data_IF_268649878568
#
_entry.id   IF_268649878568
#
_cell.length_a   1.000
_cell.length_b   1.000
_cell.length_c   1.000
_cell.angle_alpha   90.00
_cell.angle_beta   90.00
_cell.angle_gamma   90.00
#
_symmetry.space_group_name_H-M   'P 1'
#
loop_
_entity.id
_entity.type
_entity.pdbx_description
1 polymer ?
#
# COMPACT_ATOMS: atom_id res chain seq x y z
N UNK A 1 -33.31 31.56 -42.26
CA UNK A 1 -31.99 30.88 -41.17
C UNK A 1 -32.88 30.62 -39.61
N UNK A 2 -33.06 29.57 -39.16
CA UNK A 2 -33.21 29.10 -37.98
C UNK A 2 -32.05 29.22 -36.77
N UNK A 3 -32.24 30.00 -35.69
CA UNK A 3 -31.55 30.26 -34.71
C UNK A 3 -31.86 29.63 -33.96
N UNK A 4 -30.90 28.23 -33.57
CA UNK A 4 -30.54 27.64 -32.31
C UNK A 4 -30.92 28.43 -31.16
N UNK A 5 -31.57 28.03 -30.24
CA UNK A 5 -31.82 28.93 -29.12
C UNK A 5 -30.84 28.64 -28.02
N UNK A 6 -30.42 29.36 -27.48
CA UNK A 6 -29.35 29.87 -26.48
C UNK A 6 -29.40 28.67 -25.49
N UNK A 7 -27.92 27.89 -25.68
CA UNK A 7 -27.60 27.22 -24.26
C UNK A 7 -27.78 27.40 -22.80
N UNK A 8 -28.55 26.95 -22.22
CA UNK A 8 -29.21 26.80 -20.80
C UNK A 8 -27.19 27.68 -20.00
N UNK A 9 -27.77 28.46 -19.16
CA UNK A 9 -26.24 28.75 -17.97
C UNK A 9 -25.61 27.07 -17.26
N UNK A 10 -24.50 27.13 -17.30
CA UNK A 10 -23.79 26.06 -16.90
C UNK A 10 -23.92 26.43 -15.27
N UNK A 11 -24.38 24.99 -14.92
CA UNK A 11 -24.75 24.79 -13.57
C UNK A 11 -23.71 24.34 -12.76
N UNK A 12 -22.86 25.25 -11.52
CA UNK A 12 -22.23 24.67 -10.83
C UNK A 12 -22.26 23.34 -10.44
N UNK A 13 -21.28 22.65 -10.35
CA UNK A 13 -21.09 21.08 -9.72
C UNK A 13 -21.02 21.02 -8.23
N UNK A 14 -22.46 20.97 -7.65
CA UNK A 14 -22.52 20.98 -6.33
C UNK A 14 -21.77 19.84 -5.11
N UNK A 15 -21.54 18.86 -6.16
CA UNK A 15 -20.89 17.40 -5.43
C UNK A 15 -19.79 17.39 -6.03
N UNK A 16 -18.80 17.08 -5.12
CA UNK A 16 -17.45 16.43 -5.82
C UNK A 16 -17.52 15.41 -4.58
N UNK A 17 -16.84 14.63 -5.57
CA UNK A 17 -16.69 12.76 -5.13
C UNK A 17 -15.17 12.71 -4.37
N UNK A 18 -14.30 13.27 -4.93
CA UNK A 18 -12.80 13.01 -4.87
C UNK A 18 -12.19 14.32 -3.66
N UNK A 19 -12.03 14.05 -2.43
CA UNK A 19 -11.25 14.83 -1.75
C UNK A 19 -10.02 14.74 -1.88
N UNK A 20 -8.87 16.03 -2.30
CA UNK A 20 -7.70 16.59 -2.31
C UNK A 20 -6.86 16.10 -1.20
N UNK A 21 -6.04 15.15 -0.60
CA UNK A 21 -5.17 14.79 0.01
C UNK A 21 -3.88 15.52 0.51
N UNK A 22 -3.47 15.61 1.27
CA UNK A 22 -2.15 16.17 1.57
C UNK A 22 -0.91 15.19 0.74
N UNK A 23 0.02 15.68 1.03
CA UNK A 23 1.27 14.41 0.71
C UNK A 23 1.32 13.59 1.84
N UNK A 24 1.55 14.14 3.05
CA UNK A 24 1.36 13.50 4.60
C UNK A 24 0.44 12.66 4.76
N UNK A 25 -0.92 13.37 4.53
CA UNK A 25 -2.27 12.83 4.42
C UNK A 25 -2.43 11.01 3.79
N UNK A 26 -1.64 10.95 2.34
CA UNK A 26 -1.78 10.34 1.50
C UNK A 26 -0.45 9.33 1.60
N UNK A 27 0.46 9.66 2.51
CA UNK A 27 1.44 7.86 2.84
C UNK A 27 1.09 7.55 4.19
N UNK A 28 0.46 8.33 5.13
CA UNK A 28 -0.03 7.60 6.14
C UNK A 28 -1.22 6.89 5.86
N UNK A 29 -2.34 7.51 4.78
CA UNK A 29 -2.87 6.79 4.29
C UNK A 29 -2.61 5.34 3.91
N UNK A 30 -1.91 5.25 2.99
CA UNK A 30 -1.06 4.34 1.91
C UNK A 30 -0.41 3.55 3.07
N UNK A 31 0.26 4.03 4.20
CA UNK A 31 0.88 3.24 4.91
C UNK A 31 0.06 2.00 5.56
N UNK A 32 -0.61 2.54 6.43
CA UNK A 32 -1.60 2.44 7.12
C UNK A 32 -3.12 1.13 6.42
N UNK A 33 -3.16 1.50 5.00
CA UNK A 33 -3.96 0.43 3.63
C UNK A 33 -2.93 -0.84 3.74
N UNK A 34 -1.79 0.00 3.36
CA UNK A 34 -0.43 -1.31 3.22
C UNK A 34 -0.47 -2.45 4.30
N UNK A 35 -0.48 -1.95 5.69
CA UNK A 35 -0.39 -2.76 7.12
C UNK A 35 -1.58 -3.38 7.22
N UNK A 36 -2.69 -3.03 6.96
CA UNK A 36 -4.23 -3.66 7.08
C UNK A 36 -4.43 -4.44 6.06
N UNK A 37 -3.69 -5.13 4.89
CA UNK A 37 -3.63 -5.42 3.97
C UNK A 37 -3.10 -6.82 3.97
N UNK A 38 -1.98 -6.40 4.53
CA UNK A 38 -1.09 -7.39 5.45
C UNK A 38 -1.48 -8.46 6.28
N UNK A 39 -1.97 -7.56 6.70
CA UNK A 39 -2.92 -8.43 8.20
C UNK A 39 -4.07 -9.59 7.85
N UNK A 40 -4.74 -8.42 6.75
CA UNK A 40 -6.12 -9.25 6.58
C UNK A 40 -5.31 -10.56 5.58
N UNK A 41 -4.43 -10.36 4.91
CA UNK A 41 -3.78 -11.32 4.07
C UNK A 41 -3.43 -12.75 4.61
N UNK A 42 -2.72 -12.17 5.77
CA UNK A 42 -2.06 -13.10 7.41
C UNK A 42 -3.42 -13.87 7.68
N UNK A 43 -3.94 -13.66 8.36
CA UNK A 43 -4.99 -14.18 8.69
C UNK A 43 -6.07 -14.99 7.78
N UNK A 44 -6.12 -14.47 6.66
CA UNK A 44 -6.73 -15.67 5.61
C UNK A 44 -5.89 -16.62 5.62
N UNK A 45 -4.69 -16.45 5.12
CA UNK A 45 -3.39 -17.35 5.46
C UNK A 45 -3.63 -18.63 6.43
N UNK A 46 -3.75 -17.90 7.72
CA UNK A 46 -4.26 -19.32 8.48
C UNK A 46 -5.60 -20.16 8.76
N UNK A 47 -6.62 -18.89 8.24
CA UNK A 47 -8.30 -19.44 8.31
C UNK A 47 -8.35 -20.64 7.20
N UNK A 48 -7.41 -20.04 5.74
CA UNK A 48 -6.99 -20.87 4.74
C UNK A 48 -6.18 -21.68 4.12
N UNK A 49 -6.05 -22.69 4.96
CA UNK A 49 -4.74 -23.40 4.68
C UNK A 49 -4.69 -23.85 2.87
N UNK A 50 -5.77 -24.52 2.81
CA UNK A 50 -6.28 -25.04 1.01
C UNK A 50 -5.37 -24.15 -0.48
N UNK A 51 -5.86 -22.41 0.14
CA UNK A 51 -5.87 -22.00 -0.59
C UNK A 51 -4.11 -21.88 -1.10
N UNK A 52 -3.37 -21.64 -0.04
CA UNK A 52 -2.23 -21.64 -0.16
C UNK A 52 -1.19 -22.72 0.10
N UNK A 53 -2.37 -23.91 0.29
CA UNK A 53 -1.30 -25.57 -0.50
C UNK A 53 -1.06 -25.32 -1.79
N UNK A 54 -2.48 -25.26 -3.06
CA UNK A 54 -2.83 -25.49 -4.27
C UNK A 54 -1.46 -24.15 -4.58
N UNK A 55 -1.10 -22.96 -4.16
CA UNK A 55 0.09 -22.01 -4.88
C UNK A 55 1.50 -22.37 -4.74
N UNK A 56 1.70 -23.21 -3.10
CA UNK A 56 3.07 -23.98 -2.90
C UNK A 56 2.92 -25.24 -3.50
N UNK A 57 1.96 -26.22 -3.85
CA UNK A 57 2.11 -27.35 -4.41
C UNK A 57 2.61 -26.28 -5.95
N UNK A 58 1.54 -25.56 -6.79
CA UNK A 58 1.99 -24.84 -8.20
C UNK A 58 3.73 -24.70 -7.75
N UNK A 59 4.15 -23.93 -7.04
CA UNK A 59 5.18 -23.54 -6.94
C UNK A 59 6.51 -24.36 -7.34
N UNK A 60 6.45 -25.70 -6.55
CA UNK A 60 7.12 -26.54 -6.40
C UNK A 60 7.14 -27.47 -7.60
N UNK A 61 6.17 -27.67 -8.61
CA UNK A 61 6.26 -28.00 -9.53
C UNK A 61 6.99 -27.17 -11.14
N UNK A 62 6.44 -25.90 -10.33
CA UNK A 62 7.59 -24.94 -11.64
C UNK A 62 8.73 -25.03 -11.06
N UNK A 63 9.10 -25.10 -9.77
CA UNK A 63 10.71 -25.61 -9.51
C UNK A 63 11.03 -26.70 -10.41
N UNK A 64 10.47 -27.99 -10.16
CA UNK A 64 10.67 -29.38 -11.11
C UNK A 64 10.77 -29.08 -12.29
N UNK A 65 10.01 -28.28 -13.21
CA UNK A 65 9.74 -28.21 -14.39
C UNK A 65 11.10 -27.23 -14.72
N UNK A 66 11.77 -26.51 -13.82
CA UNK A 66 12.75 -25.50 -14.52
C UNK A 66 14.31 -26.30 -13.94
N UNK A 67 13.97 -27.14 -13.37
CA UNK A 67 15.28 -28.41 -12.49
C UNK A 67 15.56 -28.98 -13.92
N UNK A 68 15.07 -29.49 -14.92
CA UNK A 68 15.97 -30.14 -15.99
C UNK A 68 14.70 -30.76 -17.20
N UNK A 69 15.32 -30.93 -18.41
CA UNK A 69 14.37 -30.80 -19.61
C UNK A 69 13.50 -32.78 -19.20
N UNK A 70 13.91 -33.38 -18.93
CA UNK A 70 13.56 -35.12 -18.44
C UNK A 70 12.78 -35.18 -16.80
N UNK A 71 12.80 -33.77 -15.89
CA UNK A 71 11.57 -33.77 -14.91
C UNK A 71 10.45 -32.72 -15.63
N UNK A 72 10.81 -32.30 -16.59
CA UNK A 72 9.75 -31.30 -17.15
C UNK A 72 8.85 -32.44 -17.70
N UNK A 73 9.37 -33.24 -18.52
CA UNK A 73 8.40 -34.51 -19.05
C UNK A 73 7.55 -35.64 -18.25
N UNK A 74 8.13 -35.66 -17.41
CA UNK A 74 7.65 -36.52 -15.88
C UNK A 74 6.52 -35.62 -15.16
N UNK A 75 7.20 -34.45 -14.94
CA UNK A 75 6.05 -33.81 -14.09
C UNK A 75 4.62 -33.35 -15.08
N UNK A 76 5.24 -33.26 -16.39
CA UNK A 76 4.16 -32.71 -17.10
C UNK A 76 3.12 -34.29 -17.60
N UNK A 77 3.90 -35.13 -17.33
CA UNK A 77 3.13 -36.32 -17.67
C UNK A 77 2.30 -36.98 -16.59
N UNK A 78 2.72 -36.89 -15.30
CA UNK A 78 2.00 -37.09 -13.82
C UNK A 78 0.78 -35.86 -13.70
N UNK A 79 1.20 -34.69 -14.10
CA UNK A 79 -0.02 -33.30 -14.21
C UNK A 79 -1.04 -34.03 -14.86
N UNK A 80 -0.86 -34.41 -15.95
CA UNK A 80 -1.68 -34.93 -17.06
C UNK A 80 -2.92 -36.21 -16.79
N UNK A 81 -2.00 -37.12 -16.32
CA UNK A 81 -2.54 -38.27 -15.63
C UNK A 81 -3.04 -38.45 -14.50
N UNK A 82 -2.57 -37.50 -13.28
CA UNK A 82 -3.51 -37.51 -11.65
C UNK A 82 -3.66 -36.23 -11.40
N UNK A 83 -3.80 -35.28 -12.59
CA UNK A 83 -4.15 -33.54 -12.66
C UNK A 83 -3.75 -32.70 -11.73
N UNK A 84 -3.97 -31.46 -10.82
CA UNK A 84 -3.56 -30.60 -10.11
C UNK A 84 -2.94 -30.86 -8.93
N UNK A 85 -3.61 -32.50 -8.67
CA UNK A 85 -2.93 -32.91 -7.00
C UNK A 85 -2.08 -34.30 -7.71
N UNK A 86 -0.79 -34.07 -7.93
CA UNK A 86 0.10 -35.00 -8.33
C UNK A 86 0.65 -35.69 -7.58
N UNK A 87 1.39 -36.61 -7.40
CA UNK A 87 2.40 -36.65 -6.54
C UNK A 87 3.73 -36.57 -6.20
N UNK A 88 4.35 -35.79 -7.55
CA UNK A 88 5.58 -35.16 -7.55
C UNK A 88 5.68 -33.90 -7.01
N UNK A 89 4.68 -33.73 -6.71
CA UNK A 89 3.93 -32.14 -6.02
C UNK A 89 3.24 -32.56 -4.81
N UNK A 90 3.22 -33.21 -4.10
CA UNK A 90 2.76 -33.62 -2.73
C UNK A 90 3.74 -32.87 -1.66
N UNK A 91 3.02 -32.11 -0.73
CA UNK A 91 3.04 -30.97 0.11
C UNK A 91 2.94 -31.83 1.42
N UNK A 92 4.00 -32.17 2.43
CA UNK A 92 3.68 -32.43 3.48
C UNK A 92 2.95 -31.48 4.66
N UNK A 93 2.31 -30.72 5.28
CA UNK A 93 1.53 -30.32 6.45
C UNK A 93 2.72 -29.38 6.94
N UNK A 94 3.54 -30.17 7.36
CA UNK A 94 4.75 -29.50 7.69
C UNK A 94 5.62 -28.35 7.22
N UNK A 95 6.21 -29.07 5.51
CA UNK A 95 6.38 -28.63 4.47
C UNK A 95 5.74 -27.16 4.32
N UNK A 96 3.93 -27.72 4.02
CA UNK A 96 3.44 -26.15 4.20
C UNK A 96 3.57 -25.30 4.75
N UNK A 97 3.05 -25.92 6.27
CA UNK A 97 3.28 -24.56 7.32
C UNK A 97 4.74 -23.68 7.04
N UNK A 98 5.95 -24.51 7.00
CA UNK A 98 7.64 -23.65 7.26
C UNK A 98 7.29 -23.09 5.51
N UNK A 99 6.71 -23.31 4.81
CA UNK A 99 6.83 -22.46 3.56
C UNK A 99 6.14 -21.21 3.48
N UNK A 100 4.70 -21.52 3.99
CA UNK A 100 3.80 -20.29 4.36
C UNK A 100 4.43 -19.20 5.57
N UNK A 101 5.19 -19.65 6.40
CA UNK A 101 5.96 -19.26 7.90
C UNK A 101 7.17 -18.26 7.04
N UNK A 102 7.78 -18.73 6.06
CA UNK A 102 9.01 -17.78 5.28
C UNK A 102 8.83 -16.99 4.16
N UNK A 103 7.13 -17.17 3.88
CA UNK A 103 6.53 -16.36 2.45
C UNK A 103 6.30 -14.71 3.82
N UNK A 104 5.25 -15.42 5.28
CA UNK A 104 4.97 -14.46 5.90
C UNK A 104 6.18 -13.15 5.85
N UNK A 105 7.07 -14.04 6.65
CA UNK A 105 8.90 -13.32 7.28
C UNK A 105 8.80 -11.94 5.78
N UNK A 106 9.15 -13.04 4.56
CA UNK A 106 9.72 -12.06 3.17
C UNK A 106 8.99 -10.92 3.34
N UNK A 107 7.57 -10.80 3.32
CA UNK A 107 6.23 -10.19 3.03
C UNK A 107 6.53 -8.72 4.04
N UNK A 108 6.45 -8.89 5.45
CA UNK A 108 6.77 -8.66 6.90
C UNK A 108 8.35 -7.85 6.23
N UNK A 109 9.23 -7.90 6.29
CA UNK A 109 10.52 -7.56 5.99
C UNK A 109 10.55 -6.67 4.61
N UNK A 110 9.81 -7.16 3.77
CA UNK A 110 10.02 -5.89 2.14
C UNK A 110 9.03 -4.90 3.13
N UNK A 111 8.02 -5.01 3.62
CA UNK A 111 7.29 -3.86 4.09
C UNK A 111 7.96 -2.65 5.09
N UNK A 112 8.38 -3.75 5.91
CA UNK A 112 9.40 -2.49 6.96
C UNK A 112 10.56 -1.84 6.04
N UNK A 113 10.91 -2.89 4.91
CA UNK A 113 12.41 -2.05 4.17
C UNK A 113 11.83 -0.96 3.29
N UNK A 114 10.31 -1.16 3.09
CA UNK A 114 9.57 0.06 2.20
C UNK A 114 9.50 1.58 2.95
N UNK A 115 8.39 1.16 4.18
CA UNK A 115 8.44 1.95 5.42
C UNK A 115 9.68 2.79 6.08
N UNK A 116 11.40 2.26 6.19
CA UNK A 116 12.15 2.54 6.56
C UNK A 116 12.99 3.33 5.56
N UNK A 117 12.61 3.09 4.28
CA UNK A 117 13.10 3.91 3.11
C UNK A 117 12.56 5.30 3.09
N UNK A 118 11.09 5.27 3.20
CA UNK A 118 10.28 6.56 3.27
C UNK A 118 10.74 7.24 4.59
N UNK A 119 10.96 6.74 5.71
CA UNK A 119 10.95 7.41 6.94
C UNK A 119 12.23 8.17 7.08
N UNK A 120 13.33 7.27 6.06
CA UNK A 120 14.67 8.54 5.61
C UNK A 120 14.51 9.43 4.94
N UNK A 121 13.74 9.24 3.77
CA UNK A 121 13.79 10.33 3.10
C UNK A 121 12.83 11.39 3.28
N UNK A 122 11.86 11.70 4.44
CA UNK A 122 11.44 12.31 5.41
C UNK A 122 12.44 13.15 6.25
N UNK A 123 12.98 12.52 6.86
CA UNK A 123 14.33 12.87 7.49
C UNK A 123 15.24 13.75 7.19
N UNK A 124 15.43 13.09 5.73
CA UNK A 124 16.23 14.30 4.57
C UNK A 124 15.54 14.94 4.26
N UNK A 125 14.14 15.12 3.90
CA UNK A 125 13.14 16.33 3.98
C UNK A 125 13.33 18.18 4.31
N UNK A 126 13.28 17.45 5.81
CA UNK A 126 12.94 18.27 7.27
C UNK A 126 14.39 18.81 7.18
N UNK A 127 15.30 17.93 7.02
CA UNK A 127 16.57 18.89 6.84
C UNK A 127 16.93 19.98 5.85
N UNK A 128 16.47 19.49 4.43
CA UNK A 128 16.50 20.73 3.46
C UNK A 128 15.94 22.20 3.94
N UNK A 129 14.49 21.82 4.70
CA UNK A 129 13.47 22.93 5.45
C UNK A 129 14.73 23.74 5.96
N UNK A 130 15.26 23.44 7.06
CA UNK A 130 15.99 24.06 7.92
C UNK A 130 17.13 25.18 7.69
N UNK A 131 18.10 24.37 6.34
CA UNK A 131 18.79 25.34 5.47
C UNK A 131 18.27 26.52 4.64
N UNK A 132 17.22 27.17 5.09
CA UNK A 132 17.00 28.77 4.71
C UNK A 132 18.12 29.72 4.44
N UNK A 133 18.81 29.89 3.60
CA UNK A 133 19.76 31.29 3.82
C UNK A 133 18.76 32.10 4.13
N UNK A 134 19.27 33.71 4.51
CA UNK A 134 18.53 34.84 4.96
C UNK A 134 17.94 35.29 4.10
N UNK A 135 16.13 35.31 3.94
CA UNK A 135 15.88 36.22 2.80
C UNK A 135 15.84 38.00 3.38
N UNK A 136 15.87 38.67 2.19
CA UNK A 136 16.15 39.54 2.24
C UNK A 136 14.63 40.65 2.71
N UNK A 137 14.90 41.63 3.25
CA UNK A 137 13.71 41.60 3.76
C UNK A 137 12.60 42.40 3.07
N UNK A 138 11.14 41.84 3.18
CA UNK A 138 9.76 41.95 2.20
C UNK A 138 9.42 43.72 2.21
N UNK A 139 8.89 44.13 0.88
CA UNK A 139 8.58 45.43 0.63
C UNK A 139 7.48 45.46 1.34
N UNK A 140 7.20 47.15 2.17
CA UNK A 140 6.04 47.63 2.49
C UNK A 140 5.22 47.22 1.94
N UNK A 141 3.87 46.94 3.00
CA UNK A 141 2.72 46.55 2.43
C UNK A 141 1.89 47.74 1.95
N UNK A 142 1.39 48.01 0.67
CA UNK A 142 0.18 48.70 0.75
C UNK A 142 -1.26 49.05 1.49
N UNK A 143 -1.56 50.06 1.80
CA UNK A 143 -2.53 50.57 2.29
C UNK A 143 -4.01 49.87 2.40
N UNK A 144 -4.66 49.57 3.90
CA UNK A 144 -5.75 48.63 3.61
C UNK A 144 -6.74 49.31 3.25
N UNK A 145 -7.66 48.62 2.69
CA UNK A 145 -8.86 48.63 1.92
C UNK A 145 -10.15 48.57 3.72
N UNK A 146 -11.58 49.92 3.49
CA UNK A 146 -12.45 49.77 4.98
C UNK A 146 -12.39 47.88 5.25
N UNK A 147 -12.34 47.78 6.47
CA UNK A 147 -13.41 46.95 6.93
C UNK A 147 -14.55 46.55 6.96
N UNK A 148 -14.28 45.00 6.60
CA UNK A 148 -15.87 44.43 6.78
C UNK A 148 -15.81 43.11 7.58
N UNK A 149 -16.29 42.96 8.70
CA UNK A 149 -16.28 41.62 9.46
C UNK A 149 -17.23 40.92 9.00
N UNK A 150 -16.32 39.56 9.09
CA UNK A 150 -17.09 38.03 9.26
C UNK A 150 -16.09 37.18 9.83
N UNK A 151 -16.26 36.67 10.60
CA UNK A 151 -15.28 35.81 11.82
C UNK A 151 -15.86 34.23 10.83
N UNK A 152 -14.73 33.86 10.95
CA UNK A 152 -14.83 31.94 11.25
C UNK A 152 -14.26 31.21 12.45
N UNK A 153 -14.51 30.67 13.41
CA UNK A 153 -14.45 30.26 14.36
C UNK A 153 -13.22 29.00 14.29
N UNK A 154 -12.17 28.67 14.91
CA UNK A 154 -10.99 27.58 14.41
C UNK A 154 -11.41 26.85 15.56
N UNK A 155 -11.50 25.34 15.26
CA UNK A 155 -11.39 24.89 16.26
C UNK A 155 -10.07 23.89 16.00
N UNK A 156 -9.38 24.21 16.91
CA UNK A 156 -7.98 23.51 16.97
C UNK A 156 -7.79 21.67 17.30
N UNK A 157 -7.17 21.10 16.32
CA UNK A 157 -7.19 19.69 16.72
C UNK A 157 -5.24 19.22 16.62
N UNK A 158 -5.28 19.02 17.60
CA UNK A 158 -3.70 18.32 17.94
C UNK A 158 -3.59 17.03 17.28
N UNK A 159 -2.51 17.36 16.38
CA UNK A 159 -2.19 15.84 15.64
C UNK A 159 -1.11 15.35 16.92
N UNK A 160 -1.34 14.42 17.73
CA UNK A 160 -0.23 13.65 18.28
C UNK A 160 0.59 12.70 17.45
N UNK A 161 1.71 12.92 16.68
CA UNK A 161 2.41 12.10 16.08
C UNK A 161 2.61 11.03 17.24
N UNK A 162 1.73 9.58 17.10
CA UNK A 162 2.27 8.65 17.54
C UNK A 162 3.25 7.58 16.49
N UNK A 163 3.97 7.43 16.98
CA UNK A 163 5.37 6.78 16.24
C UNK A 163 4.46 5.13 16.80
N UNK A 164 4.48 4.26 15.57
CA UNK A 164 4.33 3.16 15.65
C UNK A 164 5.28 2.66 14.93
N UNK A 165 5.83 1.18 16.23
CA UNK A 165 7.17 1.03 15.76
C UNK A 165 6.77 -0.87 14.92
N UNK A 166 7.51 -1.28 13.83
CA UNK A 166 7.14 -2.04 13.54
C UNK A 166 7.35 -3.42 14.25
N UNK A 167 7.54 -3.17 15.33
CA UNK A 167 7.40 -4.48 16.49
C UNK A 167 6.07 -4.66 16.35
N UNK A 168 4.61 -4.09 16.14
CA UNK A 168 3.24 -4.88 16.22
C UNK A 168 2.67 -5.58 15.27
N UNK A 169 3.53 -6.32 14.16
CA UNK A 169 2.71 -7.26 13.18
C UNK A 169 2.81 -8.58 14.33
N UNK A 170 2.57 -8.82 15.09
CA UNK A 170 2.67 -9.45 16.11
C UNK A 170 1.06 -10.07 16.06
N UNK A 171 0.83 -11.11 15.37
CA UNK A 171 -0.28 -12.05 15.39
C UNK A 171 0.13 -13.19 16.34
N UNK A 172 -0.65 -13.35 17.46
CA UNK A 172 -1.16 -14.06 18.39
C UNK A 172 -1.38 -15.72 17.72
#
# INVERSE_FOLDING_TARGET
>A
METMEEFDKECPMLKTFCKQLTEDEFEDQTLTYTEQALIDLFHTMDENPELYERVIRRRKQDELEKSGAGNCLKAKFFLAVEGQLNRCNAVGSKELRERVGHLKEDMKKVYCYAKGKREKAEASRENVHHQKLPVAPPPPPPPPPPSTVYTPLKDHTNFRKVSVSCAKLTLN
#
